data_IF_534525068688
#
_entry.id   IF_534525068688
#
_cell.length_a   1.000
_cell.length_b   1.000
_cell.length_c   1.000
_cell.angle_alpha   90.00
_cell.angle_beta   90.00
_cell.angle_gamma   90.00
#
_symmetry.space_group_name_H-M   'P 1'
#
loop_
_entity.id
_entity.type
_entity.pdbx_description
1 polymer ?
#
# COMPACT_ATOMS: atom_id res chain seq x y z
N UNK A 1 -9.13 17.88 -6.69
CA UNK A 1 -9.57 16.79 -6.26
C UNK A 1 -8.04 15.78 -7.01
N UNK A 2 -7.30 15.77 -6.02
CA UNK A 2 -6.65 15.29 -6.52
C UNK A 2 -6.46 13.49 -5.91
N UNK A 3 -6.76 12.74 -7.26
CA UNK A 3 -7.06 11.40 -6.75
C UNK A 3 -5.85 10.34 -5.77
N UNK A 4 -5.98 9.71 -5.05
CA UNK A 4 -5.10 8.86 -4.15
C UNK A 4 -5.72 7.29 -4.87
N UNK A 5 -4.63 6.40 -4.31
CA UNK A 5 -4.92 5.02 -3.85
C UNK A 5 -4.92 4.79 -2.72
N UNK A 6 -6.26 4.33 -2.30
CA UNK A 6 -6.05 3.52 -0.70
C UNK A 6 -5.82 1.92 -0.80
N UNK A 7 -4.84 1.67 -0.02
CA UNK A 7 -4.98 -0.18 -0.05
C UNK A 7 -5.04 -0.37 1.43
N UNK A 8 -5.57 -0.94 1.59
CA UNK A 8 -6.29 -1.79 2.88
C UNK A 8 -5.84 -3.15 3.01
N UNK A 9 -5.02 -3.98 4.39
CA UNK A 9 -4.22 -4.89 4.27
C UNK A 9 -5.69 -5.65 5.92
N UNK A 10 -5.81 -6.67 5.93
CA UNK A 10 -7.30 -7.17 6.54
C UNK A 10 -6.05 -8.80 6.98
N UNK A 11 -6.38 -8.98 8.01
CA UNK A 11 -5.48 -10.23 8.75
C UNK A 11 -7.25 -11.41 8.49
N UNK A 12 -6.57 -12.35 7.68
CA UNK A 12 -8.37 -13.29 7.38
C UNK A 12 -8.65 -14.03 8.32
N UNK A 13 -8.15 -13.87 9.58
CA UNK A 13 -8.95 -14.48 10.86
C UNK A 13 -9.48 -13.55 11.79
N UNK A 14 -9.71 -12.03 11.05
CA UNK A 14 -10.06 -11.16 12.06
C UNK A 14 -9.00 -10.43 12.43
N UNK A 15 -8.51 -9.12 13.41
CA UNK A 15 -7.70 -8.70 14.04
C UNK A 15 -7.72 -6.99 13.57
N UNK A 16 -5.89 -7.32 12.96
CA UNK A 16 -5.41 -6.23 12.18
C UNK A 16 -6.22 -5.81 11.07
N UNK A 17 -6.37 -4.64 11.18
CA UNK A 17 -6.90 -3.73 9.95
C UNK A 17 -5.82 -2.63 9.78
N UNK A 18 -5.26 -2.38 8.71
CA UNK A 18 -4.49 -1.25 8.43
C UNK A 18 -4.76 -0.72 7.45
N UNK A 19 -4.80 0.28 6.79
CA UNK A 19 -4.96 1.75 5.64
C UNK A 19 -3.47 2.29 5.19
N UNK A 20 -3.53 2.36 4.22
CA UNK A 20 -2.16 3.40 3.66
C UNK A 20 -2.90 3.88 2.58
N UNK A 21 -2.27 5.27 2.39
CA UNK A 21 -3.13 6.37 1.40
C UNK A 21 -1.49 6.83 0.36
N UNK A 22 -1.41 6.41 -0.80
CA UNK A 22 -0.50 6.31 -1.65
C UNK A 22 -0.91 8.27 -2.93
N UNK A 23 -0.59 8.92 -2.42
CA UNK A 23 -0.53 9.74 -3.58
C UNK A 23 0.49 9.54 -4.58
N UNK A 24 0.00 10.49 -5.89
CA UNK A 24 0.65 10.53 -6.46
C UNK A 24 1.88 10.44 -7.00
N UNK A 25 2.79 11.59 -5.91
CA UNK A 25 3.73 11.51 -5.88
C UNK A 25 4.65 10.21 -5.59
N UNK A 26 4.29 9.66 -4.74
CA UNK A 26 4.73 8.74 -3.98
C UNK A 26 5.14 7.33 -5.34
N UNK A 27 4.15 7.19 -6.08
CA UNK A 27 3.76 6.39 -7.33
C UNK A 27 5.07 6.91 -7.80
N UNK A 28 5.21 8.26 -8.62
CA UNK A 28 6.46 8.46 -9.65
C UNK A 28 7.78 8.63 -9.24
N UNK A 29 7.79 8.42 -7.06
CA UNK A 29 9.30 8.12 -6.34
C UNK A 29 9.33 6.67 -6.43
N UNK A 30 8.50 6.02 -6.46
CA UNK A 30 8.58 4.28 -6.48
C UNK A 30 9.64 3.50 -7.28
N UNK A 31 10.31 2.48 -7.01
CA UNK A 31 11.13 1.95 -7.75
C UNK A 31 10.48 0.81 -8.09
N UNK A 32 10.55 -0.48 -9.26
CA UNK A 32 9.87 -1.90 -9.47
C UNK A 32 10.47 -2.39 -8.41
N UNK A 33 9.65 -3.25 -7.78
CA UNK A 33 10.61 -4.56 -7.26
C UNK A 33 9.20 -5.80 -7.87
N UNK A 34 10.49 -6.98 -7.96
CA UNK A 34 10.06 -8.32 -8.72
C UNK A 34 9.42 -9.22 -6.98
N UNK A 35 9.63 -8.91 -5.98
CA UNK A 35 9.79 -10.15 -5.10
C UNK A 35 10.37 -9.12 -3.76
N UNK A 36 8.97 -9.66 -3.00
CA UNK A 36 8.79 -8.77 -1.81
C UNK A 36 9.35 -9.46 -0.99
N UNK A 37 10.70 -9.03 -0.58
CA UNK A 37 11.53 -9.71 1.51
C UNK A 37 10.47 -9.38 2.01
N UNK A 38 10.40 -10.82 2.96
CA UNK A 38 9.75 -10.90 4.09
C UNK A 38 10.50 -11.64 4.93
N UNK A 39 10.96 -11.02 6.22
CA UNK A 39 11.71 -11.58 7.15
C UNK A 39 11.11 -12.42 7.69
#
# INVERSE_FOLDING_TARGET
>A
DDKCLIVELNEKNGGRHQSFVIENEDLVRANTINELQVR
#
